data_IF_734136427717
#
_entry.id   IF_734136427717
#
_cell.length_a   1.000
_cell.length_b   1.000
_cell.length_c   1.000
_cell.angle_alpha   90.00
_cell.angle_beta   90.00
_cell.angle_gamma   90.00
#
_symmetry.space_group_name_H-M   'P 1'
#
loop_
_entity.id
_entity.type
_entity.pdbx_description
1 polymer ?
#
# COMPACT_ATOMS: atom_id res chain seq x y z
N UNK A 1 35.02 -2.91 5.45
CA UNK A 1 33.32 -2.53 4.43
C UNK A 1 33.77 -3.07 2.81
N UNK A 2 32.47 -3.74 2.52
CA UNK A 2 32.20 -4.28 0.78
C UNK A 2 31.88 -3.19 0.13
N UNK A 3 32.07 -3.09 -0.83
CA UNK A 3 31.76 -2.31 -2.12
C UNK A 3 30.73 -2.75 -3.30
N UNK A 4 29.74 -2.63 -3.29
CA UNK A 4 28.99 -3.07 -4.61
C UNK A 4 28.73 -2.21 -5.49
N UNK A 5 29.16 -2.20 -6.50
CA UNK A 5 28.76 -1.47 -8.02
C UNK A 5 27.65 -1.17 -9.31
N UNK A 6 26.60 -1.09 -9.28
CA UNK A 6 25.42 -1.39 -9.77
C UNK A 6 25.14 0.11 -10.73
N UNK A 7 24.21 0.12 -12.18
CA UNK A 7 23.43 0.64 -12.51
C UNK A 7 22.12 1.44 -11.98
N UNK A 8 21.35 0.26 -11.67
CA UNK A 8 20.25 0.78 -10.80
C UNK A 8 20.39 -0.05 -9.52
N UNK A 9 20.28 0.39 -8.39
CA UNK A 9 19.85 -0.07 -7.13
C UNK A 9 18.57 0.03 -6.85
N UNK A 10 17.27 -1.30 -6.08
CA UNK A 10 15.85 -0.92 -6.38
C UNK A 10 15.66 -1.55 -4.63
N UNK A 11 14.77 -0.67 -3.94
CA UNK A 11 14.72 -0.84 -2.42
C UNK A 11 13.41 -1.03 -2.11
N UNK A 12 13.66 -2.63 -1.44
CA UNK A 12 12.38 -3.62 -1.42
C UNK A 12 11.96 -4.36 -2.41
N UNK A 13 11.13 -5.36 -2.18
CA UNK A 13 10.52 -6.82 -2.38
C UNK A 13 8.79 -6.49 -2.11
N UNK A 14 8.45 -5.43 -2.42
CA UNK A 14 7.16 -5.36 -2.38
C UNK A 14 6.64 -5.47 -4.04
N UNK A 15 5.47 -5.25 -4.08
CA UNK A 15 4.97 -5.84 -5.91
C UNK A 15 5.82 -4.32 -6.85
N UNK A 16 5.77 -3.33 -6.11
CA UNK A 16 6.58 -2.36 -6.86
C UNK A 16 7.96 -2.45 -6.63
N UNK A 17 8.58 -3.03 -6.18
CA UNK A 17 10.42 -3.41 -6.74
C UNK A 17 10.58 -4.18 -7.37
N UNK A 18 9.58 -5.66 -7.33
CA UNK A 18 9.72 -6.23 -8.31
C UNK A 18 9.25 -5.83 -9.55
N UNK A 19 7.94 -5.04 -9.67
CA UNK A 19 7.95 -4.85 -10.80
C UNK A 19 8.38 -3.54 -11.60
N UNK A 20 9.65 -3.25 -10.74
CA UNK A 20 10.47 -1.91 -11.47
C UNK A 20 11.67 -2.81 -11.67
N UNK A 21 11.91 -4.11 -11.08
CA UNK A 21 13.27 -4.57 -11.64
C UNK A 21 12.78 -5.32 -12.94
N UNK A 22 11.70 -6.16 -12.96
CA UNK A 22 11.23 -6.88 -13.96
C UNK A 22 11.02 -5.41 -14.89
N UNK A 23 10.71 -4.42 -15.01
CA UNK A 23 10.63 -3.36 -16.18
C UNK A 23 12.12 -3.25 -16.97
N UNK A 24 12.98 -3.04 -15.91
CA UNK A 24 14.53 -2.76 -16.20
C UNK A 24 15.07 -4.11 -16.83
N UNK A 25 14.82 -4.89 -16.04
CA UNK A 25 15.47 -6.18 -16.94
C UNK A 25 14.76 -6.78 -18.38
N UNK A 26 13.58 -6.19 -18.88
CA UNK A 26 12.71 -6.56 -20.17
C UNK A 26 13.13 -4.84 -20.93
N UNK A 27 13.97 -4.37 -20.17
CA UNK A 27 14.38 -2.99 -21.31
C UNK A 27 16.27 -3.30 -21.52
N UNK A 28 16.31 -4.67 -20.47
CA UNK A 28 18.13 -4.65 -21.41
C UNK A 28 18.66 -4.31 -20.15
N UNK A 29 18.09 -3.84 -19.17
CA UNK A 29 19.32 -3.53 -18.47
C UNK A 29 19.70 -4.41 -16.91
N UNK A 30 20.78 -5.21 -16.96
CA UNK A 30 21.70 -6.54 -16.48
C UNK A 30 22.22 -5.80 -15.14
N UNK A 31 22.51 -4.50 -15.04
CA UNK A 31 23.58 -4.46 -14.03
C UNK A 31 22.59 -3.78 -12.67
N UNK A 32 21.56 -4.17 -12.51
CA UNK A 32 20.58 -4.02 -11.25
C UNK A 32 20.73 -5.18 -10.00
N UNK A 33 20.15 -4.64 -9.03
CA UNK A 33 19.59 -5.79 -8.07
C UNK A 33 18.65 -5.32 -7.08
N UNK A 34 18.31 -5.86 -5.75
CA UNK A 34 17.07 -5.09 -5.15
C UNK A 34 18.23 -5.55 -3.83
N UNK A 35 17.42 -4.63 -2.77
CA UNK A 35 17.83 -4.94 -1.10
C UNK A 35 16.80 -4.30 -0.71
N UNK A 36 17.14 -5.46 0.45
CA UNK A 36 15.33 -5.82 1.21
C UNK A 36 15.90 -5.66 2.55
N UNK A 37 15.25 -5.35 3.48
CA UNK A 37 15.26 -6.30 5.31
C UNK A 37 14.81 -7.95 5.34
N UNK A 38 13.92 -8.07 4.23
CA UNK A 38 13.24 -9.42 4.47
C UNK A 38 12.75 -9.61 2.90
N UNK A 39 12.60 -10.58 2.29
CA UNK A 39 12.03 -11.31 0.92
C UNK A 39 10.60 -11.36 1.58
N UNK A 40 10.58 -12.06 2.75
CA UNK A 40 9.21 -12.43 2.57
C UNK A 40 8.81 -11.74 3.65
N UNK A 41 9.03 -10.39 3.96
CA UNK A 41 8.50 -9.65 5.01
C UNK A 41 7.39 -8.46 4.45
N UNK A 42 7.55 -8.20 3.36
CA UNK A 42 7.00 -7.38 2.49
C UNK A 42 5.55 -7.47 2.62
N UNK A 43 5.18 -5.95 2.90
CA UNK A 43 3.40 -5.47 2.53
C UNK A 43 2.64 -6.30 2.18
N UNK A 44 2.95 -5.90 0.77
CA UNK A 44 2.18 -6.36 -0.31
C UNK A 44 1.99 -8.52 -0.41
N UNK A 45 3.51 -8.65 -0.11
CA UNK A 45 2.98 -10.25 -0.02
C UNK A 45 2.33 -10.59 1.59
N UNK A 46 2.22 -10.14 2.41
CA UNK A 46 1.80 -10.08 4.14
C UNK A 46 0.43 -9.65 4.39
N UNK A 47 -0.56 -8.75 3.69
CA UNK A 47 -1.67 -8.20 3.71
C UNK A 47 -2.89 -8.90 2.67
N UNK A 48 -4.12 -9.08 3.52
CA UNK A 48 -5.17 -9.71 2.93
C UNK A 48 -6.08 -8.80 3.37
N UNK A 49 -6.98 -8.87 2.53
CA UNK A 49 -8.48 -8.11 3.19
C UNK A 49 -9.46 -8.83 1.69
N UNK A 50 -10.77 -8.88 2.26
CA UNK A 50 -11.99 -8.73 1.74
C UNK A 50 -12.22 -7.22 0.53
N UNK A 51 -11.76 -5.99 1.14
CA UNK A 51 -11.61 -5.50 0.38
C UNK A 51 -10.29 -5.31 -0.88
N UNK A 52 -9.38 -6.30 -0.88
CA UNK A 52 -8.20 -5.71 -2.06
C UNK A 52 -8.87 -5.77 -2.81
N UNK A 53 -8.63 -4.79 -3.95
CA UNK A 53 -8.80 -4.03 -5.20
C UNK A 53 -7.14 -3.57 -5.80
N UNK A 54 -7.56 -4.40 -7.44
CA UNK A 54 -6.72 -4.13 -8.18
C UNK A 54 -7.36 -3.03 -9.27
N UNK A 55 -7.21 -1.66 -9.09
CA UNK A 55 -7.81 -0.53 -9.76
C UNK A 55 -7.11 -0.11 -10.91
N UNK A 56 -7.82 0.09 -11.97
CA UNK A 56 -7.09 0.25 -13.65
C UNK A 56 -8.61 0.66 -14.38
N UNK A 57 -7.98 1.59 -15.89
CA UNK A 57 -9.08 1.83 -16.02
C UNK A 57 -10.12 0.38 -16.84
N UNK A 58 -11.25 0.81 -17.06
CA UNK A 58 -12.36 0.22 -17.22
C UNK A 58 -12.20 -0.17 -18.49
N UNK A 59 -12.06 -1.98 -18.55
CA UNK A 59 -11.54 -2.43 -19.74
C UNK A 59 -12.78 -3.11 -20.41
N UNK A 60 -13.70 -3.08 -20.11
CA UNK A 60 -15.30 -3.92 -20.65
C UNK A 60 -16.15 -3.14 -19.56
N UNK A 61 -17.35 -3.32 -20.17
CA UNK A 61 -18.54 -2.56 -20.21
C UNK A 61 -19.37 -1.68 -20.53
N UNK A 62 -20.42 -1.05 -20.22
CA UNK A 62 -20.58 -0.18 -20.69
C UNK A 62 -20.38 1.46 -20.32
N UNK A 63 -20.02 1.76 -19.37
CA UNK A 63 -19.72 2.73 -19.02
C UNK A 63 -18.18 3.61 -19.97
N UNK A 64 -18.45 4.09 -20.54
CA UNK A 64 -16.81 5.05 -20.82
C UNK A 64 -15.89 5.31 -19.85
N UNK A 65 -14.89 5.03 -20.44
CA UNK A 65 -13.58 5.30 -19.55
C UNK A 65 -12.21 6.08 -20.35
N UNK A 66 -11.65 6.83 -19.47
CA UNK A 66 -9.81 7.03 -20.09
C UNK A 66 -9.25 7.81 -19.02
N UNK A 67 -7.90 7.48 -19.08
CA UNK A 67 -6.93 8.11 -18.32
C UNK A 67 -7.23 9.24 -17.74
N UNK A 68 -7.45 10.23 -18.50
CA UNK A 68 -7.96 11.30 -17.50
C UNK A 68 -8.84 11.78 -16.65
N UNK A 69 -10.20 10.82 -17.55
CA UNK A 69 -11.41 10.72 -16.14
C UNK A 69 -10.76 9.82 -14.93
N UNK A 70 -9.97 8.75 -15.02
CA UNK A 70 -9.43 8.10 -14.04
C UNK A 70 -8.23 9.28 -13.27
N UNK A 71 -7.80 9.56 -13.93
CA UNK A 71 -6.52 10.40 -13.20
C UNK A 71 -7.31 11.85 -12.46
N UNK A 72 -8.53 12.22 -13.23
CA UNK A 72 -9.17 13.01 -12.52
C UNK A 72 -10.41 12.76 -10.74
N UNK A 73 -10.80 11.37 -11.55
CA UNK A 73 -11.12 11.16 -9.93
C UNK A 73 -10.42 10.74 -8.30
N UNK A 74 -9.11 10.00 -8.93
CA UNK A 74 -7.99 9.51 -8.08
C UNK A 74 -7.72 11.56 -7.82
N UNK A 75 -7.06 11.98 -8.42
CA UNK A 75 -7.17 13.62 -8.03
C UNK A 75 -8.44 14.13 -7.29
N UNK A 76 -9.85 13.90 -7.32
CA UNK A 76 -10.83 14.38 -6.62
C UNK A 76 -10.63 14.30 -5.15
N UNK A 77 -9.91 13.53 -4.69
CA UNK A 77 -9.63 13.46 -3.24
C UNK A 77 -8.84 14.26 -2.77
N UNK A 78 -7.71 15.25 -3.53
CA UNK A 78 -6.46 15.78 -3.34
C UNK A 78 -5.71 15.20 -2.76
N UNK A 79 -5.53 13.81 -2.40
CA UNK A 79 -4.61 12.95 -1.21
C UNK A 79 -3.23 12.97 -2.29
N UNK A 80 -3.10 13.06 -3.98
CA UNK A 80 -2.29 12.73 -4.84
C UNK A 80 -1.90 13.43 -5.47
N UNK A 81 -0.37 13.40 -5.90
CA UNK A 81 -0.60 13.95 -7.04
C UNK A 81 -1.20 14.32 -8.44
N UNK A 82 -1.28 14.83 -9.00
CA UNK A 82 -2.05 14.92 -10.48
C UNK A 82 -1.31 14.42 -11.70
N UNK A 83 0.29 14.45 -11.24
CA UNK A 83 0.76 13.98 -12.58
C UNK A 83 1.39 12.51 -12.74
N UNK A 84 1.54 12.35 -11.34
CA UNK A 84 1.06 11.06 -10.50
C UNK A 84 0.26 10.23 -11.19
N UNK A 85 -0.84 10.80 -10.85
CA UNK A 85 -2.67 10.48 -11.17
C UNK A 85 -3.05 9.92 -12.50
N UNK A 86 -2.01 10.81 -12.92
CA UNK A 86 -2.43 10.70 -14.83
C UNK A 86 -1.25 9.93 -15.22
N UNK A 87 0.14 9.37 -15.08
CA UNK A 87 0.89 8.26 -15.06
C UNK A 87 0.02 7.30 -14.66
N UNK A 88 -0.25 7.08 -13.21
CA UNK A 88 -1.10 6.01 -13.18
C UNK A 88 -1.87 5.43 -13.97
N UNK A 89 -2.99 6.43 -14.26
CA UNK A 89 -4.36 6.26 -14.86
C UNK A 89 -3.63 5.60 -16.32
N UNK A 90 -2.72 6.28 -16.87
CA UNK A 90 -2.47 6.12 -18.21
C UNK A 90 -1.62 4.41 -18.46
N UNK A 91 -1.05 4.09 -17.53
CA UNK A 91 -0.49 2.79 -17.27
C UNK A 91 -0.80 2.05 -17.48
N UNK A 92 -2.23 1.69 -16.02
CA UNK A 92 -2.67 1.12 -15.21
C UNK A 92 -3.28 0.28 -16.26
N UNK A 93 -3.76 -0.15 -17.69
CA UNK A 93 -3.97 -0.98 -18.18
C UNK A 93 -3.38 -2.08 -18.68
N UNK A 94 -1.85 -1.57 -19.01
CA UNK A 94 -0.69 -2.00 -19.32
C UNK A 94 -0.26 -3.00 -18.21
N UNK A 95 -0.24 -2.40 -16.79
CA UNK A 95 0.11 -3.14 -15.73
C UNK A 95 -0.70 -4.18 -15.15
N UNK A 96 -2.25 -4.18 -15.77
CA UNK A 96 -2.93 -4.97 -15.46
C UNK A 96 -2.58 -6.45 -16.58
N UNK A 97 -2.77 -6.53 -17.73
CA UNK A 97 -2.77 -6.96 -18.56
C UNK A 97 -0.83 -7.67 -18.48
N UNK A 98 -0.01 -6.91 -18.03
CA UNK A 98 1.25 -7.65 -17.86
C UNK A 98 1.00 -8.61 -16.23
N UNK A 99 0.52 -8.19 -15.70
CA UNK A 99 -0.04 -9.10 -14.04
C UNK A 99 -0.57 -10.09 -14.74
N UNK A 100 -1.90 -10.11 -15.26
CA UNK A 100 -2.76 -11.02 -16.18
C UNK A 100 -1.42 -12.41 -17.22
N UNK A 101 -0.81 -12.02 -17.79
CA UNK A 101 0.13 -12.60 -18.55
C UNK A 101 1.23 -12.87 -17.60
N UNK A 102 1.58 -12.59 -16.50
CA UNK A 102 2.09 -13.59 -15.24
C UNK A 102 1.29 -14.66 -14.47
N UNK A 103 0.57 -14.55 -15.27
CA UNK A 103 -0.51 -15.92 -13.99
C UNK A 103 -0.97 -14.91 -12.73
N UNK A 104 -1.55 -13.76 -12.67
CA UNK A 104 -2.44 -13.58 -11.39
C UNK A 104 -3.43 -13.80 -11.78
N UNK A 105 -3.89 -14.33 -11.23
CA UNK A 105 -5.56 -14.96 -11.56
C UNK A 105 -7.03 -14.14 -11.32
N UNK A 106 -6.57 -13.33 -12.15
CA UNK A 106 -7.92 -12.27 -12.19
C UNK A 106 -8.94 -12.59 -13.06
N UNK A 107 -10.19 -12.67 -12.55
CA UNK A 107 -11.62 -13.00 -13.23
C UNK A 107 -11.43 -12.55 -14.89
N UNK A 108 -12.41 -13.76 -15.71
CA UNK A 108 -12.68 -13.14 -16.86
C UNK A 108 -14.03 -13.42 -16.53
N UNK A 109 -14.96 -12.87 -17.84
CA UNK A 109 -16.23 -13.30 -18.42
C UNK A 109 -16.25 -14.54 -19.33
N UNK A 110 -17.15 -15.11 -19.59
CA UNK A 110 -17.12 -16.41 -20.62
C UNK A 110 -16.37 -16.09 -21.87
N UNK A 111 -16.27 -15.07 -22.28
CA UNK A 111 -15.68 -13.85 -23.55
C UNK A 111 -14.51 -14.03 -23.52
N UNK A 112 -13.75 -13.73 -21.91
CA UNK A 112 -12.12 -13.64 -21.73
C UNK A 112 -12.13 -11.97 -21.52
N UNK A 113 -13.45 -11.26 -21.76
CA UNK A 113 -13.16 -10.08 -21.07
C UNK A 113 -12.59 -9.78 -19.40
N UNK A 114 -12.08 -8.64 -18.98
CA UNK A 114 -11.78 -8.61 -17.53
C UNK A 114 -12.95 -7.73 -17.26
N UNK A 115 -13.80 -8.21 -16.86
CA UNK A 115 -15.47 -7.21 -16.47
C UNK A 115 -14.67 -6.63 -14.84
N UNK A 116 -14.67 -5.58 -14.92
CA UNK A 116 -14.42 -4.89 -13.00
C UNK A 116 -16.07 -4.33 -12.81
N UNK A 117 -16.03 -4.61 -11.32
CA UNK A 117 -17.04 -4.00 -10.45
C UNK A 117 -16.48 -3.05 -10.36
N UNK A 118 -17.61 -2.25 -9.61
CA UNK A 118 -18.01 -0.80 -9.11
C UNK A 118 -17.62 -1.10 -7.29
N UNK A 119 -16.74 0.54 -7.22
CA UNK A 119 -16.65 0.27 -5.54
C UNK A 119 -17.35 1.50 -5.18
N UNK A 120 -17.53 1.92 -4.28
CA UNK A 120 -18.30 2.81 -3.18
C UNK A 120 -18.25 3.94 -3.44
N UNK A 121 -17.38 4.65 -4.73
CA UNK A 121 -17.22 6.00 -5.31
C UNK A 121 -17.19 6.15 -6.72
N UNK A 122 -16.72 4.71 -7.55
CA UNK A 122 -16.41 4.49 -8.80
C UNK A 122 -17.23 3.53 -9.26
N UNK A 123 -18.80 4.43 -10.42
CA UNK A 123 -19.24 4.01 -10.81
C UNK A 123 -19.35 3.11 -12.36
N UNK A 124 -17.59 3.44 -12.59
CA UNK A 124 -17.06 2.66 -13.91
C UNK A 124 -16.90 1.44 -13.82
N UNK A 125 -16.92 0.83 -12.88
CA UNK A 125 -16.38 -1.12 -12.67
C UNK A 125 -14.51 -0.85 -13.11
N UNK A 126 -13.84 0.11 -12.66
CA UNK A 126 -12.43 -0.17 -12.30
C UNK A 126 -11.65 -1.22 -11.84
N UNK A 127 -12.52 -1.60 -10.74
CA UNK A 127 -12.14 -2.20 -9.59
C UNK A 127 -12.12 -3.83 -10.08
N UNK A 128 -10.88 -4.17 -10.05
CA UNK A 128 -10.75 -6.15 -10.13
C UNK A 128 -10.13 -6.72 -8.99
N UNK A 129 -10.21 -7.92 -8.75
CA UNK A 129 -9.81 -8.90 -7.58
C UNK A 129 -9.54 -9.71 -7.80
N UNK A 130 -8.11 -10.39 -7.92
CA UNK A 130 -7.83 -12.48 -7.74
C UNK A 130 -8.01 -12.48 -6.04
N UNK A 131 -9.29 -12.49 -5.32
CA UNK A 131 -9.57 -12.37 -3.96
C UNK A 131 -8.88 -12.06 -2.76
N UNK A 132 -9.49 -12.03 -1.41
CA UNK A 132 -8.55 -11.40 -0.68
C UNK A 132 -6.90 -11.42 -0.76
N UNK A 133 -6.26 -12.41 -1.30
CA UNK A 133 -4.46 -12.00 -1.34
C UNK A 133 -4.20 -11.60 -2.46
N UNK A 134 -5.07 -10.68 -3.01
CA UNK A 134 -4.48 -10.45 -4.88
C UNK A 134 -3.16 -9.45 -5.02
N UNK A 135 -2.99 -9.32 -3.40
CA UNK A 135 -0.95 -8.23 -3.82
C UNK A 135 -0.42 -9.51 -3.61
N UNK A 136 -0.85 -10.04 -2.45
CA UNK A 136 0.57 -11.60 -2.66
C UNK A 136 0.49 -12.04 -3.75
N UNK A 137 -0.74 -12.57 -4.25
CA UNK A 137 -0.45 -13.20 -5.87
C UNK A 137 0.01 -12.54 -6.78
N UNK A 138 0.09 -11.38 -6.60
CA UNK A 138 1.12 -10.53 -7.19
C UNK A 138 2.43 -10.41 -7.45
N UNK A 139 2.42 -10.16 -6.32
CA UNK A 139 3.99 -10.29 -5.66
C UNK A 139 4.91 -11.34 -5.86
N UNK A 140 4.41 -12.54 -5.78
CA UNK A 140 4.53 -13.94 -6.22
C UNK A 140 5.16 -14.22 -7.52
N UNK A 141 3.80 -13.71 -8.70
CA UNK A 141 4.22 -13.90 -9.59
C UNK A 141 5.55 -13.22 -10.65
N UNK A 142 5.10 -11.44 -9.78
CA UNK A 142 6.55 -10.71 -10.00
C UNK A 142 8.15 -10.99 -9.81
N UNK A 143 7.49 -12.25 -8.30
CA UNK A 143 9.16 -12.37 -7.80
C UNK A 143 9.66 -13.45 -8.58
N UNK A 144 8.65 -14.84 -9.07
CA UNK A 144 9.11 -15.42 -10.04
C UNK A 144 9.39 -15.49 -11.12
N UNK A 145 9.19 -14.17 -12.25
CA UNK A 145 9.57 -13.32 -13.46
C UNK A 145 10.78 -12.90 -12.86
N UNK A 146 11.09 -11.98 -12.24
CA UNK A 146 12.50 -11.23 -11.63
C UNK A 146 13.51 -12.30 -11.20
N UNK A 147 13.14 -13.54 -10.66
CA UNK A 147 13.81 -14.60 -10.43
C UNK A 147 14.50 -15.49 -11.62
N UNK A 148 13.62 -15.20 -13.07
CA UNK A 148 14.17 -15.85 -14.43
C UNK A 148 15.06 -15.08 -14.85
N UNK A 149 15.13 -13.53 -14.94
CA UNK A 149 15.84 -12.59 -15.07
C UNK A 149 17.11 -12.90 -14.37
N UNK A 150 17.58 -13.66 -13.29
CA UNK A 150 18.29 -13.56 -12.73
C UNK A 150 19.19 -12.42 -12.03
N UNK A 151 18.40 -11.72 -11.83
CA UNK A 151 17.93 -10.12 -10.88
C UNK A 151 18.41 -10.47 -9.28
N UNK A 152 19.94 -10.29 -9.10
CA UNK A 152 20.16 -10.68 -7.60
C UNK A 152 19.38 -9.64 -6.33
N UNK A 153 19.18 -10.27 -5.38
CA UNK A 153 18.30 -10.19 -4.04
C UNK A 153 19.13 -10.13 -2.81
N UNK A 154 19.48 -8.67 -2.70
CA UNK A 154 20.39 -8.87 -1.02
C UNK A 154 19.48 -8.78 0.06
N UNK A 155 19.10 -10.29 1.03
CA UNK A 155 18.38 -10.39 1.69
C UNK A 155 18.99 -9.62 3.13
N UNK A 156 18.29 -9.27 3.69
CA UNK A 156 18.72 -8.79 5.41
C UNK A 156 19.30 -7.62 5.39
N UNK A 157 19.20 -6.48 4.50
CA UNK A 157 19.89 -5.05 3.71
C UNK A 157 18.87 -4.18 4.56
N UNK A 158 19.36 -3.60 5.46
CA UNK A 158 18.88 -2.46 6.15
C UNK A 158 19.18 -0.81 5.44
N UNK A 159 18.64 -0.44 4.48
CA UNK A 159 19.35 1.28 3.90
C UNK A 159 19.48 1.90 5.39
N UNK A 160 20.46 2.82 5.85
CA UNK A 160 20.55 3.43 6.68
C UNK A 160 20.85 4.39 6.80
N UNK A 161 21.62 5.22 5.40
CA UNK A 161 21.92 6.19 4.70
C UNK A 161 21.88 6.61 2.90
N UNK A 162 21.69 7.41 2.37
CA UNK A 162 21.58 7.58 1.40
C UNK A 162 22.77 8.65 0.72
N UNK A 163 23.97 7.98 -0.04
CA UNK A 163 25.27 9.08 -0.34
C UNK A 163 24.39 9.95 -1.23
N UNK A 164 25.37 11.36 -1.10
CA UNK A 164 25.15 12.32 -2.05
C UNK A 164 26.79 12.88 -2.53
N UNK A 165 26.78 13.18 -3.52
CA UNK A 165 27.66 14.33 -4.37
C UNK A 165 27.42 15.71 -2.86
N UNK A 166 28.64 16.73 -3.65
CA UNK A 166 28.79 17.62 -3.38
C UNK A 166 27.15 18.68 -4.06
N UNK A 167 26.72 18.61 -5.17
CA UNK A 167 25.64 18.28 -5.98
C UNK A 167 24.16 18.27 -5.02
N UNK A 168 24.36 17.38 -4.42
CA UNK A 168 23.60 16.72 -3.39
C UNK A 168 22.58 15.84 -4.62
N UNK A 169 23.24 15.16 -5.43
CA UNK A 169 22.64 14.02 -5.97
C UNK A 169 22.94 12.64 -5.64
N UNK A 170 22.16 11.98 -5.74
CA UNK A 170 21.94 10.65 -4.98
C UNK A 170 23.93 9.61 -5.92
N UNK A 171 24.65 9.48 -5.16
CA UNK A 171 25.77 8.81 -5.63
C UNK A 171 25.70 6.90 -5.32
N UNK A 172 24.44 6.88 -4.00
CA UNK A 172 24.07 5.04 -3.84
C UNK A 172 23.45 5.26 -2.41
N UNK A 173 24.09 4.51 -1.31
CA UNK A 173 23.66 4.56 -0.33
C UNK A 173 24.52 3.18 1.19
N UNK A 174 24.51 3.46 1.68
CA UNK A 174 25.20 2.23 2.69
C UNK A 174 23.71 1.45 3.47
N UNK A 175 23.73 0.26 3.30
CA UNK A 175 23.08 -0.75 3.82
C UNK A 175 23.60 -1.30 4.95
N UNK A 176 22.88 -1.93 6.42
CA UNK A 176 23.27 -2.80 6.95
C UNK A 176 23.25 -4.07 6.65
N UNK A 177 24.07 -4.92 6.67
CA UNK A 177 23.63 -6.64 6.32
C UNK A 177 23.24 -6.84 7.74
N UNK A 178 22.03 -7.10 8.16
CA UNK A 178 21.62 -8.07 9.49
C UNK A 178 22.07 -9.27 9.60
N UNK A 179 22.47 -9.87 9.00
CA UNK A 179 22.75 -11.20 9.03
C UNK A 179 24.09 -11.54 9.11
N UNK A 180 25.02 -10.34 8.87
CA UNK A 180 26.40 -10.79 8.99
C UNK A 180 26.56 -11.00 10.28
N UNK A 181 27.64 -12.04 10.34
CA UNK A 181 28.48 -12.47 11.69
C UNK A 181 29.55 -10.98 12.02
N UNK A 182 30.58 -11.19 10.74
CA UNK A 182 31.86 -10.74 10.68
C UNK A 182 31.44 -8.80 10.73
N UNK A 183 32.08 -8.01 11.78
CA UNK A 183 31.89 -6.64 11.53
C UNK A 183 32.16 -6.28 10.17
N UNK A 184 33.37 -6.46 9.59
CA UNK A 184 33.66 -6.11 7.85
C UNK A 184 32.58 -6.10 7.00
N UNK A 185 31.29 -7.70 7.31
CA UNK A 185 30.49 -7.89 6.40
C UNK A 185 29.35 -6.87 6.69
N UNK A 186 28.95 -6.75 8.34
CA UNK A 186 27.85 -5.65 8.14
C UNK A 186 27.31 -4.54 7.69
N UNK A 187 28.54 -3.47 7.37
CA UNK A 187 27.94 -2.48 6.31
C UNK A 187 28.63 -2.63 5.08
N UNK A 188 27.78 -2.81 4.39
CA UNK A 188 27.49 -2.63 3.01
C UNK A 188 27.38 -1.88 2.16
N UNK A 189 28.46 -0.53 1.40
CA UNK A 189 28.41 0.21 0.49
C UNK A 189 28.16 0.26 -0.76
N UNK A 190 27.05 0.51 -1.43
CA UNK A 190 26.30 0.99 -2.78
C UNK A 190 26.73 2.02 -3.15
N UNK A 191 27.73 1.27 -4.63
CA UNK A 191 27.63 2.96 -5.56
C UNK A 191 27.04 2.49 -6.91
N UNK A 192 25.68 3.43 -7.09
CA UNK A 192 24.64 3.16 -8.35
C UNK A 192 24.24 4.50 -8.58
N UNK A 193 24.21 4.97 -10.18
CA UNK A 193 23.78 5.90 -10.57
C UNK A 193 22.03 6.41 -10.30
N UNK A 194 21.46 5.30 -10.26
CA UNK A 194 19.87 5.42 -9.85
C UNK A 194 19.35 4.59 -8.35
N UNK A 195 18.70 5.24 -7.82
CA UNK A 195 17.92 4.26 -6.10
C UNK A 195 16.48 4.54 -6.24
N UNK A 196 15.65 3.51 -6.44
CA UNK A 196 14.54 3.00 -7.12
C UNK A 196 13.81 3.14 -5.62
N UNK A 197 13.09 3.85 -4.70
CA UNK A 197 13.02 3.41 -3.79
C UNK A 197 11.25 2.96 -3.77
N UNK A 198 11.38 1.66 -3.23
CA UNK A 198 9.85 0.87 -3.24
C UNK A 198 9.57 0.58 -1.89
N UNK A 199 9.94 1.04 -0.91
CA UNK A 199 9.90 0.77 0.81
C UNK A 199 8.35 0.30 1.20
N UNK A 200 7.25 1.06 0.77
CA UNK A 200 6.03 1.39 1.46
C UNK A 200 5.72 2.58 2.09
N UNK A 201 4.82 2.52 2.52
CA UNK A 201 4.10 3.53 3.32
C UNK A 201 5.12 3.96 4.92
N UNK A 202 4.50 5.04 5.35
CA UNK A 202 5.03 5.02 7.51
C UNK A 202 4.26 4.09 8.32
N UNK A 203 3.57 3.32 8.20
CA UNK A 203 2.66 2.39 9.10
C UNK A 203 2.99 2.62 10.55
N UNK A 204 4.48 1.61 9.95
CA UNK A 204 5.54 1.54 11.53
C UNK A 204 5.65 2.97 12.85
N UNK A 205 5.11 4.34 12.34
CA UNK A 205 5.51 5.34 12.70
C UNK A 205 4.42 5.44 13.88
N UNK A 206 3.23 4.61 13.75
CA UNK A 206 2.56 4.52 15.09
C UNK A 206 2.99 3.52 15.78
N UNK A 207 2.33 3.55 17.45
CA UNK A 207 2.68 2.70 18.13
C UNK A 207 1.58 1.29 17.70
N UNK A 208 0.27 1.33 17.55
CA UNK A 208 -0.24 0.53 17.00
C UNK A 208 -0.50 0.18 15.39
N UNK A 209 -0.42 -0.59 14.70
CA UNK A 209 -1.11 -0.04 13.57
C UNK A 209 -1.41 -1.88 12.64
N UNK A 210 -2.18 -1.93 11.77
CA UNK A 210 -2.96 -3.00 11.19
C UNK A 210 -2.15 -4.00 10.10
N UNK A 211 -0.87 -3.17 9.95
CA UNK A 211 0.06 -3.69 8.61
C UNK A 211 1.22 -4.41 9.15
N UNK A 212 1.58 -5.17 8.26
CA UNK A 212 2.28 -6.31 8.81
C UNK A 212 3.74 -5.45 9.50
N UNK A 213 4.86 -5.98 10.41
CA UNK A 213 5.64 -5.39 11.06
C UNK A 213 6.67 -5.13 10.11
N UNK A 214 6.87 -5.82 8.94
CA UNK A 214 7.74 -5.08 7.95
C UNK A 214 7.44 -3.76 7.51
N UNK A 215 6.32 -3.21 7.83
CA UNK A 215 5.94 -1.99 7.12
C UNK A 215 6.13 -0.64 7.68
N UNK A 216 7.41 -0.60 7.96
CA UNK A 216 8.27 0.07 8.70
C UNK A 216 8.80 1.65 7.63
N UNK A 217 8.91 1.27 6.48
CA UNK A 217 8.78 2.73 5.15
C UNK A 217 9.94 2.74 5.27
N UNK A 218 10.68 2.91 5.88
CA UNK A 218 12.37 3.89 5.82
C UNK A 218 11.81 5.14 5.67
N UNK A 219 10.63 5.90 5.24
CA UNK A 219 10.65 7.45 4.99
C UNK A 219 11.68 8.10 5.03
N UNK A 220 12.13 8.62 6.27
CA UNK A 220 12.81 9.28 6.92
C UNK A 220 14.26 9.03 6.42
N UNK A 221 14.54 8.11 5.86
CA UNK A 221 16.33 7.91 5.24
C UNK A 221 15.93 8.61 3.93
N UNK A 222 14.76 8.45 3.54
CA UNK A 222 14.45 9.44 1.87
C UNK A 222 14.69 10.64 2.12
N UNK A 223 13.72 11.34 3.02
CA UNK A 223 13.26 12.40 3.42
C UNK A 223 14.39 13.58 3.98
N UNK A 224 15.64 12.68 4.71
CA UNK A 224 17.06 13.39 5.31
C UNK A 224 17.79 13.20 3.91
N UNK A 225 18.05 12.56 3.17
CA UNK A 225 18.48 12.89 1.35
C UNK A 225 17.77 13.97 0.69
N UNK A 226 16.72 14.61 1.07
CA UNK A 226 16.13 15.87 0.09
C UNK A 226 15.55 14.91 -0.65
N UNK A 227 14.11 13.87 -0.47
CA UNK A 227 13.14 13.29 -1.12
C UNK A 227 12.24 14.55 -0.89
N UNK A 228 11.33 15.26 -2.37
CA UNK A 228 10.26 15.85 -1.79
C UNK A 228 8.50 14.97 -1.28
N UNK A 229 8.28 15.09 -0.40
CA UNK A 229 6.65 14.89 0.38
C UNK A 229 5.71 15.28 -0.27
N UNK A 230 4.27 15.02 -0.16
CA UNK A 230 3.27 15.28 -0.58
C UNK A 230 2.67 14.79 0.30
N UNK A 231 1.44 15.36 0.64
CA UNK A 231 0.62 15.20 1.70
C UNK A 231 0.64 14.36 2.87
N UNK A 232 1.54 14.73 3.41
CA UNK A 232 1.87 13.71 4.81
C UNK A 232 1.31 13.59 5.91
N UNK A 233 -0.04 14.41 5.99
CA UNK A 233 -1.04 14.45 7.16
C UNK A 233 -2.46 13.25 6.59
N UNK A 234 -2.18 12.65 5.25
CA UNK A 234 -3.17 11.91 5.11
C UNK A 234 -2.47 10.22 5.42
N UNK A 235 -1.54 10.34 6.68
CA UNK A 235 -0.79 8.89 6.48
C UNK A 235 -2.40 8.54 7.61
N UNK A 236 -3.70 7.89 7.31
CA UNK A 236 -4.29 7.44 8.33
C UNK A 236 -5.40 6.43 7.97
N UNK A 237 -5.94 5.92 8.42
CA UNK A 237 -6.89 4.51 8.07
C UNK A 237 -7.88 4.51 8.80
N UNK A 238 -9.12 3.53 8.22
CA UNK A 238 -10.14 3.59 9.02
C UNK A 238 -10.39 2.69 10.71
N UNK A 239 -10.99 2.20 10.75
CA UNK A 239 -11.27 1.59 12.02
C UNK A 239 -10.23 -0.02 11.96
N UNK A 240 -9.72 -0.20 13.09
CA UNK A 240 -8.61 -1.49 13.25
C UNK A 240 -8.53 -1.87 14.57
N UNK A 241 -8.62 -3.42 14.14
CA UNK A 241 -8.13 -3.93 15.77
C UNK A 241 -6.85 -4.22 15.54
N UNK A 242 -5.94 -4.02 17.07
CA UNK A 242 -5.03 -4.45 17.26
C UNK A 242 -4.56 -5.76 17.84
N UNK A 243 -5.86 -6.51 18.47
CA UNK A 243 -5.95 -7.60 19.03
C UNK A 243 -6.96 -8.74 18.64
N UNK A 244 -7.35 -9.15 17.52
CA UNK A 244 -6.05 -9.95 16.83
C UNK A 244 -6.15 -8.31 15.81
N UNK A 245 -4.49 -8.01 15.55
CA UNK A 245 -4.34 -6.96 14.30
C UNK A 245 -5.14 -7.34 12.85
N UNK A 246 -6.31 -6.36 12.86
CA UNK A 246 -7.37 -7.11 11.46
C UNK A 246 -7.26 -5.42 11.31
N UNK A 247 -7.70 -5.46 9.78
CA UNK A 247 -8.56 -4.47 9.28
C UNK A 247 -10.12 -4.26 9.78
N UNK A 248 -10.86 -3.77 9.81
CA UNK A 248 -12.20 -3.47 10.31
C UNK A 248 -12.86 -3.08 8.81
N UNK A 249 -13.25 -3.87 7.69
CA UNK A 249 -13.94 -3.50 7.05
C UNK A 249 -15.18 -2.82 6.96
N UNK A 250 -15.52 -1.87 6.19
CA UNK A 250 -16.85 -1.18 6.19
C UNK A 250 -17.82 -2.66 6.22
N UNK A 251 -17.69 -3.08 5.49
CA UNK A 251 -18.59 -4.29 5.23
C UNK A 251 -19.48 -4.52 6.70
N UNK A 252 -18.65 -5.30 7.47
CA UNK A 252 -18.85 -5.20 9.30
C UNK A 252 -19.91 -4.23 9.76
N UNK A 253 -19.78 -2.97 9.27
CA UNK A 253 -20.59 -1.70 9.64
C UNK A 253 -22.31 -1.75 9.08
N UNK A 254 -22.28 -2.61 7.74
CA UNK A 254 -23.82 -3.00 7.39
C UNK A 254 -24.62 -3.65 8.10
N UNK A 255 -24.02 -4.85 8.89
CA UNK A 255 -24.56 -5.76 9.44
C UNK A 255 -24.64 -5.27 11.53
N UNK A 256 -24.98 -3.56 11.31
CA UNK A 256 -24.96 -3.15 12.62
C UNK A 256 -24.94 -3.87 13.81
N UNK A 257 -22.71 -3.38 13.85
CA UNK A 257 -22.51 -4.18 15.08
C UNK A 257 -22.99 -3.20 16.59
N UNK A 258 -22.24 -4.26 17.57
CA UNK A 258 -22.80 -3.10 19.00
C UNK A 258 -21.16 -2.71 19.29
N UNK A 259 -21.04 -1.48 19.51
CA UNK A 259 -19.84 -1.01 19.97
C UNK A 259 -20.10 -0.99 21.46
N UNK A 260 -19.16 -1.82 21.96
CA UNK A 260 -19.06 -1.73 23.77
C UNK A 260 -17.46 -1.65 23.98
N UNK A 261 -17.87 -1.19 24.88
CA UNK A 261 -16.41 -0.42 26.09
C UNK A 261 -16.40 -1.50 27.06
N UNK A 262 -15.46 -1.63 28.03
CA UNK A 262 -15.46 -2.04 29.31
C UNK A 262 -14.90 -1.26 30.66
N UNK A 263 -15.47 -1.01 31.37
CA UNK A 263 -15.16 -0.26 32.39
C UNK A 263 -14.03 -0.70 33.25
N UNK A 264 -13.86 -0.55 34.38
CA UNK A 264 -12.32 -0.60 35.05
C UNK A 264 -12.90 -1.97 36.27
N UNK A 265 -14.24 -2.27 35.99
CA UNK A 265 -14.96 -2.95 36.94
C UNK A 265 -15.30 -4.29 35.72
N UNK A 266 -14.70 -4.21 34.64
CA UNK A 266 -14.90 -5.51 33.74
C UNK A 266 -16.09 -5.40 33.56
N UNK A 267 -17.89 -4.35 33.51
CA UNK A 267 -18.60 -4.41 32.91
C UNK A 267 -18.57 -3.99 31.30
N UNK A 268 -19.35 -4.34 30.57
CA UNK A 268 -19.52 -3.92 29.52
C UNK A 268 -20.62 -3.11 29.80
N UNK A 269 -20.48 -1.91 28.22
CA UNK A 269 -21.84 -1.02 28.10
C UNK A 269 -21.58 -0.46 26.54
N UNK A 270 -22.59 0.19 26.11
CA UNK A 270 -22.47 0.32 24.59
C UNK A 270 -21.93 1.77 24.63
N UNK A 271 -21.04 2.46 24.77
CA UNK A 271 -20.80 4.32 25.02
C UNK A 271 -21.12 5.06 23.48
N UNK A 272 -21.61 4.25 22.29
CA UNK A 272 -22.20 5.16 21.40
C UNK A 272 -23.78 5.86 21.49
N UNK A 273 -24.47 4.61 23.07
CA UNK A 273 -25.57 5.62 23.52
C UNK A 273 -25.45 6.66 24.28
N UNK A 274 -24.35 6.97 24.50
CA UNK A 274 -24.18 8.48 25.43
C UNK A 274 -23.85 9.43 24.71
N UNK A 275 -23.36 8.94 23.43
CA UNK A 275 -23.70 10.55 22.15
C UNK A 275 -24.75 10.82 21.22
N UNK A 276 -25.65 9.36 21.16
CA UNK A 276 -26.62 9.62 20.35
C UNK A 276 -27.87 8.91 21.40
N UNK A 277 -29.37 10.44 21.14
CA UNK A 277 -30.14 9.64 22.24
C UNK A 277 -31.46 9.20 21.12
N UNK A 278 -31.02 9.32 19.64
CA UNK A 278 -32.21 8.56 18.82
C UNK A 278 -30.63 7.35 18.48
N UNK A 279 -31.61 6.44 18.69
CA UNK A 279 -31.35 4.86 18.25
C UNK A 279 -30.80 4.65 16.48
N UNK A 280 -32.20 5.79 16.26
CA UNK A 280 -32.17 5.42 14.89
C UNK A 280 -31.07 6.16 13.80
N UNK A 281 -30.37 7.42 14.67
CA UNK A 281 -29.65 7.94 14.54
C UNK A 281 -28.39 7.45 14.31
N UNK A 282 -27.84 7.25 15.34
CA UNK A 282 -26.80 5.99 15.94
C UNK A 282 -26.69 4.70 14.90
N UNK A 283 -28.30 3.96 14.90
CA UNK A 283 -27.30 2.22 13.92
C UNK A 283 -27.59 3.52 11.58
N UNK A 284 -28.01 4.89 11.95
CA UNK A 284 -28.03 5.18 10.11
C UNK A 284 -26.63 5.68 10.12
N UNK A 285 -25.61 6.15 11.40
CA UNK A 285 -24.41 6.58 11.24
C UNK A 285 -23.55 4.95 11.04
N UNK A 286 -23.96 4.32 12.35
CA UNK A 286 -22.93 3.23 11.83
C UNK A 286 -22.96 2.34 10.19
N UNK A 287 -24.26 2.42 9.81
CA UNK A 287 -24.37 1.83 8.81
C UNK A 287 -23.79 1.90 8.17
N UNK A 288 -24.04 3.64 7.81
CA UNK A 288 -23.56 4.53 6.52
C UNK A 288 -21.90 4.31 7.12
N UNK A 289 -21.58 3.98 7.85
CA UNK A 289 -19.96 3.63 7.88
C UNK A 289 -19.20 2.80 6.60
N UNK A 290 -20.02 1.56 6.67
CA UNK A 290 -19.83 0.47 6.08
C UNK A 290 -19.85 1.17 4.08
N UNK A 291 -20.39 2.49 3.51
CA UNK A 291 -20.42 2.76 2.39
C UNK A 291 -19.29 3.88 2.59
N UNK A 292 -18.93 4.51 4.02
CA UNK A 292 -18.44 6.03 3.75
C UNK A 292 -17.14 5.86 4.74
N UNK A 293 -16.48 4.14 4.71
CA UNK A 293 -15.19 3.44 5.24
C UNK A 293 -14.11 4.12 4.25
N UNK A 294 -12.47 5.04 4.56
CA UNK A 294 -12.65 5.24 6.24
C UNK A 294 -12.25 6.35 6.65
N UNK A 295 -11.68 7.06 7.41
CA UNK A 295 -12.46 8.56 7.91
C UNK A 295 -11.87 9.54 7.22
N UNK A 296 -12.92 10.38 7.05
CA UNK A 296 -13.08 11.25 6.15
C UNK A 296 -13.15 12.82 6.69
N UNK A 297 -12.52 13.88 7.20
CA UNK A 297 -12.91 14.80 8.16
C UNK A 297 -13.87 15.87 8.04
N UNK A 298 -14.43 15.77 6.71
CA UNK A 298 -15.55 16.59 6.06
C UNK A 298 -16.56 15.77 6.52
N UNK A 299 -17.07 14.45 7.25
CA UNK A 299 -17.53 13.73 7.42
C UNK A 299 -17.42 13.55 8.97
N UNK A 300 -16.91 14.00 9.31
CA UNK A 300 -16.63 13.83 11.07
C UNK A 300 -17.70 14.44 11.80
N UNK A 301 -18.34 15.59 11.45
CA UNK A 301 -19.78 16.37 12.28
C UNK A 301 -20.82 15.61 11.80
N UNK A 302 -21.09 15.69 10.50
CA UNK A 302 -22.86 15.21 10.15
C UNK A 302 -22.32 13.52 9.36
N UNK A 303 -21.40 13.16 9.58
CA UNK A 303 -20.89 11.62 8.37
C UNK A 303 -21.09 11.08 9.14
N UNK A 304 -20.47 9.52 8.66
CA UNK A 304 -19.97 8.40 9.94
C UNK A 304 -18.66 8.66 10.50
N UNK A 305 -18.07 9.53 9.61
CA UNK A 305 -16.77 9.71 10.57
C UNK A 305 -16.71 10.07 11.91
N UNK A 306 -18.16 10.60 12.50
CA UNK A 306 -18.28 10.66 13.67
C UNK A 306 -17.83 9.74 14.49
N UNK A 307 -17.76 8.75 13.48
CA UNK A 307 -18.18 6.86 14.69
C UNK A 307 -16.37 6.75 14.94
N UNK A 308 -15.34 7.05 13.89
CA UNK A 308 -14.09 6.78 14.26
C UNK A 308 -13.34 7.92 15.39
N UNK A 309 -14.36 8.97 15.33
CA UNK A 309 -13.81 9.76 16.86
C UNK A 309 -14.61 9.21 18.08
N UNK A 310 -15.43 8.64 17.86
CA UNK A 310 -15.99 8.46 19.22
C UNK A 310 -15.49 7.23 19.69
N UNK A 311 -14.94 6.37 18.75
CA UNK A 311 -14.21 4.99 19.17
C UNK A 311 -12.90 5.74 19.63
N UNK A 312 -12.04 6.41 19.42
CA UNK A 312 -11.00 7.25 19.35
C UNK A 312 -10.75 8.00 20.36
N UNK A 313 -11.61 8.38 21.64
CA UNK A 313 -12.03 9.17 22.24
C UNK A 313 -12.29 7.89 23.84
N UNK A 314 -13.18 6.70 23.11
CA UNK A 314 -13.13 5.74 24.39
C UNK A 314 -11.92 5.01 24.46
N UNK A 315 -10.60 4.43 23.58
CA UNK A 315 -9.92 3.75 23.68
C UNK A 315 -8.66 5.07 24.31
#
# INVERSE_FOLDING_TARGET
>A
MKTITLSTAIIGTGAAGYNAALRLSRMGETNIAIFTMGVMNSTSRNTGSDKQTYYKLSLAGSAPDSPEAMARDLFGGRCVDGDHALCEAALSAGCFYQLAELGVPFPVNRYGESVGYQTDHDVRGRATSAGPLTSKLMTECLSREVERYGVTVYDRCQIVRILKDEAGEALGFIALNTAATEKDDRLVRVICKNVIWTTGGPAGIYADSVYPLGHVGSTGVALEAGAKAKNLTEWQYGLASVAPRWNVSGTYMQVLPRFVSVDADGNEYEFLSEYFTDLGEQLSRVFRKGYEWPFDSRRARDGSSVIDLLVYRET
#
